data_IF_781103970508
#
_entry.id   IF_781103970508
#
_cell.length_a   1.000
_cell.length_b   1.000
_cell.length_c   1.000
_cell.angle_alpha   90.00
_cell.angle_beta   90.00
_cell.angle_gamma   90.00
#
_symmetry.space_group_name_H-M   'P 1'
#
loop_
_entity.id
_entity.type
_entity.pdbx_description
1 polymer ?
#
# COMPACT_ATOMS: atom_id res chain seq x y z
N UNK A 1 -38.33 64.67 31.94
CA UNK A 1 -37.14 63.88 31.99
C UNK A 1 -37.42 62.38 31.42
N UNK A 2 -36.80 62.59 30.20
CA UNK A 2 -37.13 61.76 28.92
C UNK A 2 -36.19 61.41 29.29
N UNK A 3 -35.44 59.64 30.19
CA UNK A 3 -33.84 59.35 29.83
C UNK A 3 -33.96 58.18 28.72
N UNK A 4 -33.43 58.74 27.10
CA UNK A 4 -33.05 57.60 26.62
C UNK A 4 -32.25 56.02 26.83
N UNK A 5 -33.22 55.33 26.65
CA UNK A 5 -32.61 53.59 26.65
C UNK A 5 -32.27 53.52 25.22
N UNK A 6 -31.06 54.11 25.05
CA UNK A 6 -30.48 53.75 23.72
C UNK A 6 -29.98 52.82 23.93
N UNK A 7 -30.45 51.10 24.03
CA UNK A 7 -30.55 49.90 23.98
C UNK A 7 -29.37 50.15 22.63
N UNK A 8 -27.88 49.17 23.21
CA UNK A 8 -26.35 48.82 22.40
C UNK A 8 -26.88 48.08 21.37
N UNK A 9 -26.47 48.99 20.16
CA UNK A 9 -27.11 48.26 18.74
C UNK A 9 -25.36 47.93 19.11
N UNK A 10 -26.17 46.03 19.17
CA UNK A 10 -24.78 45.11 18.80
C UNK A 10 -24.46 45.00 17.08
N UNK A 11 -23.31 45.81 16.97
CA UNK A 11 -23.33 45.64 15.40
C UNK A 11 -22.49 44.11 14.87
N UNK A 12 -23.08 43.58 13.95
CA UNK A 12 -22.48 41.99 13.93
C UNK A 12 -21.54 41.81 13.95
N UNK A 13 -20.41 41.02 14.55
CA UNK A 13 -19.15 40.96 14.19
C UNK A 13 -18.58 40.77 12.57
N UNK A 14 -17.90 41.41 12.31
CA UNK A 14 -17.19 40.68 10.91
C UNK A 14 -15.84 40.05 11.17
N UNK A 15 -16.52 39.20 10.38
CA UNK A 15 -15.28 38.06 10.27
C UNK A 15 -13.87 38.09 9.97
N UNK A 16 -12.88 38.26 11.03
CA UNK A 16 -11.60 38.59 10.50
C UNK A 16 -10.66 36.90 9.11
N UNK A 17 -9.58 37.33 9.58
CA UNK A 17 -8.98 36.50 8.65
C UNK A 17 -8.61 35.08 9.36
N UNK A 18 -8.45 35.08 10.37
CA UNK A 18 -8.59 33.72 11.70
C UNK A 18 -10.05 33.32 11.59
N UNK A 19 -11.27 33.98 11.63
CA UNK A 19 -12.20 33.47 11.41
C UNK A 19 -12.88 32.90 9.95
N UNK A 20 -12.37 33.87 9.03
CA UNK A 20 -12.64 32.54 7.99
C UNK A 20 -11.98 30.87 7.70
N UNK A 21 -10.50 30.81 8.44
CA UNK A 21 -9.74 29.83 8.49
C UNK A 21 -10.62 28.82 9.17
N UNK A 22 -11.44 29.10 10.16
CA UNK A 22 -12.34 28.21 11.16
C UNK A 22 -13.36 28.11 10.37
N UNK A 23 -13.93 28.99 10.10
CA UNK A 23 -15.13 28.63 9.24
C UNK A 23 -14.88 27.54 7.91
N UNK A 24 -13.55 27.59 7.94
CA UNK A 24 -13.05 26.74 6.49
C UNK A 24 -12.75 25.13 7.11
N UNK A 25 -12.37 25.11 8.52
CA UNK A 25 -12.02 24.06 8.97
C UNK A 25 -13.36 23.46 9.55
N UNK A 26 -14.02 24.17 9.78
CA UNK A 26 -15.34 23.45 10.60
C UNK A 26 -16.51 23.27 9.23
N UNK A 27 -16.44 23.49 8.27
CA UNK A 27 -16.93 22.79 6.75
C UNK A 27 -16.29 21.60 6.38
N UNK A 28 -14.95 21.79 6.60
CA UNK A 28 -14.24 20.42 6.41
C UNK A 28 -14.98 19.17 7.13
N UNK A 29 -15.28 19.51 8.37
CA UNK A 29 -15.63 18.93 9.28
C UNK A 29 -17.02 18.05 9.00
N UNK A 30 -18.15 19.16 9.09
CA UNK A 30 -19.18 19.19 8.04
C UNK A 30 -19.29 17.73 6.80
N UNK A 31 -18.31 17.97 5.69
CA UNK A 31 -18.29 17.45 4.92
C UNK A 31 -17.34 15.78 5.02
N UNK A 32 -16.93 16.00 6.44
CA UNK A 32 -15.72 14.73 6.72
C UNK A 32 -17.45 13.78 7.23
N UNK A 33 -18.12 14.31 7.97
CA UNK A 33 -19.62 13.50 8.92
C UNK A 33 -20.25 13.39 7.60
N UNK A 34 -20.70 14.34 6.41
CA UNK A 34 -21.41 13.40 5.31
C UNK A 34 -20.18 12.44 4.50
N UNK A 35 -19.42 12.32 4.50
CA UNK A 35 -18.50 11.38 3.51
C UNK A 35 -18.87 9.92 4.50
N UNK A 36 -18.58 9.98 5.90
CA UNK A 36 -18.95 8.82 6.62
C UNK A 36 -19.95 8.09 6.35
N UNK A 37 -21.19 9.22 7.03
CA UNK A 37 -22.70 8.48 6.44
C UNK A 37 -23.02 8.36 5.58
N UNK A 38 -22.47 8.72 4.18
CA UNK A 38 -22.49 8.06 3.17
C UNK A 38 -21.85 6.86 2.68
N UNK A 39 -20.65 6.37 3.18
CA UNK A 39 -19.89 5.03 3.19
C UNK A 39 -20.53 3.98 3.68
N UNK A 40 -21.40 4.10 5.17
CA UNK A 40 -21.90 3.29 5.86
C UNK A 40 -23.30 3.05 4.89
N UNK A 41 -23.89 3.96 4.72
CA UNK A 41 -24.96 3.97 3.56
C UNK A 41 -24.68 2.74 2.40
N UNK A 42 -23.85 3.27 1.83
CA UNK A 42 -23.03 2.72 0.86
C UNK A 42 -22.65 1.19 0.55
N UNK A 43 -22.14 0.73 1.93
CA UNK A 43 -21.80 -0.82 2.71
C UNK A 43 -22.99 -1.35 2.67
N UNK A 44 -24.11 -0.45 3.51
CA UNK A 44 -25.01 -1.21 3.68
C UNK A 44 -26.05 -1.47 2.46
N UNK A 45 -26.07 -1.15 1.92
CA UNK A 45 -27.15 -1.15 0.80
C UNK A 45 -26.34 -2.34 0.22
N UNK A 46 -25.00 -2.38 -0.51
CA UNK A 46 -24.03 -3.88 -1.36
C UNK A 46 -24.15 -4.72 -0.46
N UNK A 47 -23.83 -4.74 0.97
CA UNK A 47 -24.16 -5.83 2.23
C UNK A 47 -25.26 -6.37 1.63
N UNK A 48 -26.36 -5.71 2.05
CA UNK A 48 -28.08 -6.58 1.82
C UNK A 48 -28.13 -7.36 0.16
N UNK A 49 -27.95 -6.57 -0.81
CA UNK A 49 -28.04 -7.58 -1.97
C UNK A 49 -27.17 -8.05 -1.80
N UNK A 50 -25.57 -8.56 -1.53
CA UNK A 50 -25.45 -9.62 -1.54
C UNK A 50 -25.98 -10.79 -0.28
N UNK A 51 -26.65 -10.41 0.80
CA UNK A 51 -27.28 -11.28 1.77
C UNK A 51 -27.85 -12.78 1.13
N UNK A 52 -28.32 -12.99 0.07
CA UNK A 52 -29.26 -14.42 -0.25
C UNK A 52 -27.80 -14.96 -1.07
N UNK A 53 -26.29 -14.77 -1.08
CA UNK A 53 -25.36 -15.88 -1.45
C UNK A 53 -24.53 -16.30 -0.47
N UNK A 54 -25.21 -16.52 0.68
CA UNK A 54 -24.60 -17.53 1.41
C UNK A 54 -23.30 -16.54 2.54
N UNK A 55 -22.75 -17.16 4.03
CA UNK A 55 -22.25 -16.80 4.84
C UNK A 55 -20.48 -16.56 4.60
N UNK A 56 -19.88 -17.28 3.48
CA UNK A 56 -18.72 -17.36 3.18
C UNK A 56 -18.35 -15.95 2.15
N UNK A 57 -19.35 -15.26 1.42
CA UNK A 57 -19.91 -14.55 0.75
C UNK A 57 -19.60 -12.72 1.27
N UNK A 58 -19.79 -12.81 1.96
CA UNK A 58 -20.05 -11.58 3.04
C UNK A 58 -18.76 -10.81 3.10
N UNK A 59 -17.67 -11.77 3.20
CA UNK A 59 -15.91 -10.83 3.49
C UNK A 59 -15.74 -10.89 1.92
N UNK A 60 -15.91 -11.38 1.17
CA UNK A 60 -15.25 -11.24 -0.54
C UNK A 60 -16.21 -9.75 -0.28
N UNK A 61 -17.48 -9.81 -0.27
CA UNK A 61 -17.91 -8.62 -0.80
C UNK A 61 -17.49 -7.13 0.08
N UNK A 62 -16.81 -7.31 0.96
CA UNK A 62 -16.39 -6.09 2.12
C UNK A 62 -15.21 -5.76 1.79
N UNK A 63 -14.56 -6.98 0.91
CA UNK A 63 -12.98 -6.83 0.10
C UNK A 63 -13.39 -6.00 -0.72
N UNK A 64 -14.64 -6.20 -1.62
CA UNK A 64 -14.69 -5.67 -3.31
C UNK A 64 -15.00 -4.25 -2.55
N UNK A 65 -15.84 -4.11 -1.61
CA UNK A 65 -16.30 -2.58 -1.30
C UNK A 65 -15.12 -1.75 -1.32
N UNK A 66 -14.10 -2.06 -0.20
CA UNK A 66 -12.67 -1.62 -0.22
C UNK A 66 -12.06 -1.14 -1.04
N UNK A 67 -11.98 -2.27 -2.00
CA UNK A 67 -11.33 -2.00 -3.39
C UNK A 67 -11.94 -1.33 -4.23
N UNK A 68 -13.43 -0.97 -4.44
CA UNK A 68 -13.93 0.11 -5.39
C UNK A 68 -13.71 1.25 -4.50
N UNK A 69 -14.07 1.39 -2.93
CA UNK A 69 -13.64 3.10 -2.73
C UNK A 69 -12.28 3.28 -2.51
N UNK A 70 -11.33 2.01 -2.38
CA UNK A 70 -10.01 2.71 -2.63
C UNK A 70 -9.28 3.23 -3.72
N UNK A 71 -10.17 2.66 -5.05
CA UNK A 71 -9.89 2.61 -6.24
C UNK A 71 -10.39 4.31 -6.80
N UNK A 72 -11.71 4.15 -6.00
CA UNK A 72 -12.56 5.51 -6.73
C UNK A 72 -12.05 7.00 -6.07
N UNK A 73 -11.63 6.72 -4.90
CA UNK A 73 -11.13 7.78 -3.95
C UNK A 73 -9.39 7.98 -4.17
N UNK A 74 -8.67 7.51 -5.04
CA UNK A 74 -7.48 7.00 -4.93
C UNK A 74 -6.58 7.19 -3.65
N UNK A 75 -6.83 6.24 -2.67
CA UNK A 75 -6.45 6.01 -1.81
C UNK A 75 -5.73 4.59 -1.41
N UNK A 76 -5.44 4.21 -0.61
CA UNK A 76 -4.80 2.51 -0.49
C UNK A 76 -5.85 1.67 0.67
N UNK A 77 -5.90 0.52 0.23
CA UNK A 77 -7.08 -0.07 0.72
C UNK A 77 -7.16 0.23 1.67
N UNK A 78 -5.94 -0.01 2.88
CA UNK A 78 -5.81 0.38 3.84
C UNK A 78 -6.36 0.81 4.55
N UNK A 79 -6.20 3.05 4.08
CA UNK A 79 -7.27 3.70 4.10
C UNK A 79 -8.71 3.60 4.07
N UNK A 80 -8.94 3.35 2.91
CA UNK A 80 -10.47 2.91 2.59
C UNK A 80 -10.66 1.83 3.73
N UNK A 81 -10.15 0.85 4.20
CA UNK A 81 -10.74 0.25 4.99
C UNK A 81 -10.79 1.21 6.53
N UNK A 82 -9.50 1.69 6.95
CA UNK A 82 -9.74 2.88 7.97
C UNK A 82 -11.16 3.58 8.07
N UNK A 83 -11.82 4.52 6.64
CA UNK A 83 -13.06 5.20 6.43
C UNK A 83 -14.31 4.15 6.59
N UNK A 84 -14.47 2.82 6.19
CA UNK A 84 -14.91 2.25 6.68
C UNK A 84 -15.28 1.25 8.03
N UNK A 85 -14.87 1.67 8.60
CA UNK A 85 -14.02 1.16 10.31
C UNK A 85 -14.95 2.62 10.93
N UNK A 86 -14.35 3.78 10.75
CA UNK A 86 -14.70 4.88 11.19
C UNK A 86 -16.34 5.27 10.99
N UNK A 87 -16.99 4.73 9.66
CA UNK A 87 -17.93 4.88 9.49
C UNK A 87 -19.00 4.11 10.09
N UNK A 88 -18.65 2.84 10.17
CA UNK A 88 -19.42 2.14 11.20
C UNK A 88 -19.42 2.45 12.54
N UNK A 89 -18.33 2.85 12.98
CA UNK A 89 -18.06 3.35 14.53
C UNK A 89 -19.23 4.74 14.71
N UNK A 90 -18.68 5.28 14.12
CA UNK A 90 -19.58 6.85 14.45
C UNK A 90 -21.25 6.63 13.55
N UNK A 91 -21.51 5.95 12.95
CA UNK A 91 -23.24 5.64 12.43
C UNK A 91 -24.02 5.19 13.28
N UNK A 92 -23.34 3.89 13.87
CA UNK A 92 -23.57 2.86 15.06
C UNK A 92 -23.37 3.35 16.60
N UNK A 93 -22.03 3.38 16.34
CA UNK A 93 -21.51 2.79 17.83
C UNK A 93 -21.52 4.78 18.72
N UNK A 94 -21.29 5.32 18.10
CA UNK A 94 -21.12 6.96 18.62
C UNK A 94 -21.91 7.99 17.67
N UNK A 95 -23.23 8.20 17.87
CA UNK A 95 -23.98 8.99 16.97
C UNK A 95 -23.80 10.55 17.89
N UNK A 96 -23.64 10.41 19.01
CA UNK A 96 -23.14 12.19 19.57
C UNK A 96 -22.08 12.41 19.12
N UNK A 97 -20.57 11.60 18.66
CA UNK A 97 -19.56 12.23 18.26
C UNK A 97 -20.01 12.41 16.77
N UNK A 98 -20.99 11.71 15.78
CA UNK A 98 -21.07 11.84 14.33
C UNK A 98 -21.76 13.39 14.44
N UNK A 99 -22.54 13.83 15.11
CA UNK A 99 -23.47 15.03 15.61
C UNK A 99 -22.13 15.77 16.00
N UNK A 100 -21.75 15.87 16.55
CA UNK A 100 -20.60 17.06 16.83
C UNK A 100 -19.76 17.60 15.26
N UNK A 101 -19.15 16.03 15.00
CA UNK A 101 -18.80 16.23 13.95
C UNK A 101 -19.05 16.84 12.57
N UNK A 102 -20.77 16.68 12.22
CA UNK A 102 -21.80 17.29 11.47
C UNK A 102 -22.17 18.46 11.97
N UNK A 103 -21.95 18.99 13.10
CA UNK A 103 -22.28 20.21 13.46
C UNK A 103 -20.73 21.75 13.73
N UNK A 104 -19.60 20.79 13.15
CA UNK A 104 -18.40 20.97 13.35
C UNK A 104 -18.19 21.92 14.49
N UNK A 105 -18.62 20.80 15.63
CA UNK A 105 -17.93 20.98 17.14
C UNK A 105 -16.78 20.23 17.51
N UNK A 106 -16.63 19.28 16.65
CA UNK A 106 -15.01 18.41 16.26
C UNK A 106 -14.96 18.48 15.04
N UNK A 107 -13.23 17.96 15.23
CA UNK A 107 -12.37 17.90 13.73
C UNK A 107 -12.80 16.51 13.54
N UNK A 108 -12.75 16.15 12.53
CA UNK A 108 -12.51 14.83 11.64
C UNK A 108 -11.21 13.83 12.77
N UNK A 109 -10.10 14.62 13.02
CA UNK A 109 -9.13 13.64 13.95
C UNK A 109 -9.45 13.60 15.79
N UNK A 110 -10.74 14.12 16.28
CA UNK A 110 -11.33 14.07 17.34
C UNK A 110 -12.16 12.84 17.10
N UNK A 111 -13.08 12.74 15.89
CA UNK A 111 -13.82 11.42 16.10
C UNK A 111 -13.08 9.79 15.37
N UNK A 112 -11.72 10.23 14.89
CA UNK A 112 -10.95 9.24 14.43
C UNK A 112 -10.81 8.91 16.16
N UNK A 113 -9.87 9.80 17.05
CA UNK A 113 -9.61 9.34 17.93
C UNK A 113 -10.78 8.21 19.08
N UNK A 114 -12.02 9.59 19.16
CA UNK A 114 -12.81 8.79 20.19
C UNK A 114 -13.48 7.35 19.36
N UNK A 115 -13.51 6.84 18.17
CA UNK A 115 -13.95 5.31 17.34
C UNK A 115 -12.57 4.83 17.85
N UNK A 116 -11.05 5.14 18.12
CA UNK A 116 -10.30 4.17 17.85
C UNK A 116 -9.83 3.54 19.17
N UNK A 117 -9.68 4.27 20.08
CA UNK A 117 -9.76 4.51 21.88
C UNK A 117 -11.07 4.03 22.22
N UNK A 118 -12.37 4.34 22.08
CA UNK A 118 -13.43 3.49 22.84
C UNK A 118 -13.95 2.42 22.37
N UNK A 119 -13.33 1.87 21.24
CA UNK A 119 -13.57 0.58 20.26
C UNK A 119 -12.46 -0.41 21.32
N UNK A 120 -11.33 0.26 22.00
CA UNK A 120 -10.44 -0.82 22.94
C UNK A 120 -11.32 -0.80 24.54
N UNK A 121 -11.97 -0.30 24.61
CA UNK A 121 -12.66 -0.30 25.86
C UNK A 121 -13.89 -1.22 25.95
N UNK A 122 -14.06 -1.72 26.79
CA UNK A 122 -15.12 -2.82 27.34
C UNK A 122 -16.42 -2.32 26.53
N UNK A 123 -17.40 -2.84 25.81
CA UNK A 123 -18.60 -2.14 25.18
C UNK A 123 -19.85 -1.43 26.38
N UNK A 124 -19.48 -2.11 27.91
CA UNK A 124 -20.22 -2.00 28.67
C UNK A 124 -19.70 -0.44 29.36
N UNK A 125 -18.48 0.26 29.11
CA UNK A 125 -18.26 1.02 29.20
C UNK A 125 -18.65 2.45 28.25
N UNK A 126 -18.96 2.11 27.03
CA UNK A 126 -18.24 3.16 26.18
C UNK A 126 -19.29 4.32 25.73
N UNK A 127 -20.49 4.30 26.29
CA UNK A 127 -21.46 5.41 26.33
C UNK A 127 -21.24 6.79 27.48
N UNK A 128 -20.87 5.72 28.21
CA UNK A 128 -20.29 6.38 29.65
C UNK A 128 -18.76 7.28 29.51
N UNK A 129 -18.24 6.32 28.65
CA UNK A 129 -16.85 7.18 28.36
C UNK A 129 -17.01 8.26 27.77
N UNK A 130 -17.52 7.92 26.28
CA UNK A 130 -18.19 9.10 25.18
C UNK A 130 -18.74 10.52 25.72
N UNK A 131 -19.49 10.32 27.11
CA UNK A 131 -20.84 11.42 27.53
C UNK A 131 -19.80 12.30 28.36
N UNK A 132 -18.65 11.67 29.22
CA UNK A 132 -17.62 12.24 29.75
C UNK A 132 -15.86 12.80 28.77
N UNK A 133 -15.98 12.25 27.94
CA UNK A 133 -15.23 12.96 26.90
C UNK A 133 -15.26 13.53 25.74
N UNK A 134 -16.71 14.00 25.21
CA UNK A 134 -17.32 14.70 24.83
C UNK A 134 -17.07 16.42 24.26
N UNK A 135 -17.19 16.66 26.39
CA UNK A 135 -17.07 18.21 26.42
C UNK A 135 -15.33 18.46 26.27
N UNK A 136 -14.10 17.61 26.66
CA UNK A 136 -12.85 18.31 25.88
C UNK A 136 -12.71 17.39 24.21
N UNK A 137 -13.64 16.76 24.02
CA UNK A 137 -13.34 16.73 22.51
C UNK A 137 -13.50 17.95 21.72
N UNK A 138 -14.79 18.88 22.62
CA UNK A 138 -15.18 20.28 21.87
C UNK A 138 -14.60 21.59 22.01
N UNK A 139 -13.45 21.18 23.08
CA UNK A 139 -12.67 22.15 23.49
C UNK A 139 -11.15 22.39 23.33
N UNK A 140 -10.96 21.00 23.75
CA UNK A 140 -9.19 21.11 23.66
C UNK A 140 -8.57 20.74 22.48
N UNK A 141 -7.36 20.65 22.07
CA UNK A 141 -6.57 20.72 21.27
C UNK A 141 -6.80 18.96 20.79
N UNK A 142 -6.73 18.57 19.30
CA UNK A 142 -6.25 17.11 18.87
C UNK A 142 -5.71 16.36 20.12
N UNK A 143 -4.11 17.08 20.54
CA UNK A 143 -3.50 15.90 21.13
C UNK A 143 -3.15 15.62 22.76
N UNK A 144 -3.98 17.09 23.42
CA UNK A 144 -4.73 17.19 24.63
C UNK A 144 -5.61 16.27 24.90
N UNK A 145 -6.87 16.06 24.06
CA UNK A 145 -7.82 14.84 24.34
C UNK A 145 -7.49 13.94 23.73
N UNK A 146 -6.47 13.54 23.10
CA UNK A 146 -5.91 12.50 23.28
C UNK A 146 -5.53 11.56 24.38
N UNK A 147 -4.84 12.75 25.04
CA UNK A 147 -3.82 11.84 26.42
C UNK A 147 -5.29 11.91 27.39
N UNK A 148 -6.32 12.87 27.38
CA UNK A 148 -7.21 12.91 28.28
C UNK A 148 -8.12 12.17 27.99
N UNK A 149 -8.74 11.01 27.02
CA UNK A 149 -9.59 10.20 26.70
C UNK A 149 -9.06 8.76 27.35
N UNK A 150 -7.60 8.70 27.17
CA UNK A 150 -7.09 7.58 27.47
C UNK A 150 -6.55 7.53 28.78
N UNK A 151 -6.58 8.46 29.95
CA UNK A 151 -6.49 8.70 31.42
C UNK A 151 -7.74 8.26 31.83
N UNK A 152 -9.19 8.80 30.89
CA UNK A 152 -10.43 8.46 31.35
C UNK A 152 -10.46 7.13 31.08
N UNK A 153 -9.91 6.53 30.07
CA UNK A 153 -10.24 4.99 29.92
C UNK A 153 -9.95 3.92 31.30
N UNK A 154 -8.25 4.72 31.39
CA UNK A 154 -7.24 3.90 32.33
C UNK A 154 -8.10 3.82 33.46
N UNK A 155 -8.44 5.01 34.09
CA UNK A 155 -8.97 5.03 35.20
C UNK A 155 -10.52 4.35 35.34
N UNK A 156 -11.38 4.11 34.34
CA UNK A 156 -12.49 3.52 34.20
C UNK A 156 -12.28 1.80 34.15
N UNK A 157 -10.87 1.35 33.67
CA UNK A 157 -10.69 -0.07 33.43
C UNK A 157 -10.48 -0.10 34.71
N UNK A 158 -10.96 -1.20 35.56
CA UNK A 158 -9.52 -2.17 36.81
C UNK A 158 -9.07 -3.01 36.40
N UNK A 159 -8.77 -3.35 35.06
CA UNK A 159 -7.04 -3.78 34.53
C UNK A 159 -6.19 -3.53 35.16
N UNK A 160 -5.19 -4.31 35.56
CA UNK A 160 -3.74 -4.02 36.30
C UNK A 160 -2.78 -3.60 35.28
N UNK A 161 -1.53 -2.88 35.22
CA UNK A 161 -0.35 -2.53 34.65
C UNK A 161 0.26 -3.59 34.16
N UNK A 162 -0.17 -5.13 34.54
CA UNK A 162 0.28 -5.94 34.10
C UNK A 162 -0.58 -6.53 33.19
N UNK A 163 -1.80 -6.58 33.29
CA UNK A 163 -2.78 -6.81 31.96
C UNK A 163 -3.08 -6.09 30.89
N UNK A 164 -2.71 -4.46 31.35
CA UNK A 164 -2.18 -3.95 30.06
C UNK A 164 -1.06 -4.40 29.20
N UNK A 165 -0.17 -4.20 30.09
CA UNK A 165 1.12 -5.37 29.55
C UNK A 165 1.28 -6.17 28.34
N UNK A 166 0.49 -7.17 29.11
CA UNK A 166 0.43 -8.40 28.79
C UNK A 166 -0.43 -8.45 27.10
N UNK A 167 -1.69 -7.29 27.12
CA UNK A 167 -1.78 -7.05 25.77
C UNK A 167 -1.28 -6.15 24.54
N UNK A 168 -0.38 -5.56 25.20
CA UNK A 168 0.12 -5.09 24.58
C UNK A 168 1.21 -5.86 23.88
N UNK A 169 1.74 -6.31 24.72
CA UNK A 169 3.14 -7.66 24.16
C UNK A 169 2.68 -8.19 22.60
N UNK A 170 1.05 -9.09 23.23
CA UNK A 170 0.47 -9.06 21.82
C UNK A 170 0.60 -8.57 20.44
N UNK A 171 0.47 -7.17 20.41
CA UNK A 171 0.62 -6.25 19.26
C UNK A 171 2.18 -6.61 18.89
N UNK A 172 3.51 -7.50 19.43
CA UNK A 172 4.72 -7.14 18.48
C UNK A 172 4.83 -7.08 16.92
N UNK A 173 5.23 -6.28 16.41
CA UNK A 173 5.87 -6.62 14.86
C UNK A 173 6.41 -6.07 14.79
N UNK A 174 7.07 -6.38 13.26
CA UNK A 174 7.94 -5.81 12.53
C UNK A 174 7.51 -5.38 11.23
N UNK A 175 7.32 -3.83 11.00
CA UNK A 175 7.11 -2.89 10.34
C UNK A 175 8.32 -2.57 8.72
N UNK A 176 7.90 -2.45 7.56
CA UNK A 176 9.05 -1.71 6.82
C UNK A 176 8.13 -0.68 6.03
N UNK A 177 8.58 0.68 6.36
CA UNK A 177 8.35 1.51 6.14
C UNK A 177 8.81 2.41 4.56
N UNK A 178 8.20 3.02 3.55
CA UNK A 178 9.45 3.24 2.49
C UNK A 178 9.53 4.99 2.74
N UNK A 179 10.73 4.89 2.52
CA UNK A 179 11.65 6.85 2.20
C UNK A 179 11.78 6.72 0.85
N UNK A 180 12.20 7.94 0.78
CA UNK A 180 12.86 8.27 -0.77
C UNK A 180 14.06 7.85 -1.06
N UNK A 181 14.65 8.05 -2.08
CA UNK A 181 16.06 8.03 -2.74
C UNK A 181 16.93 6.69 -2.62
N UNK A 182 16.27 5.57 -2.33
CA UNK A 182 16.58 3.98 -1.79
C UNK A 182 16.29 3.72 -0.62
N UNK A 183 16.23 4.68 0.16
CA UNK A 183 15.79 4.73 1.84
C UNK A 183 14.63 4.25 2.11
N UNK A 184 14.30 3.09 3.32
CA UNK A 184 13.64 2.67 3.98
C UNK A 184 13.81 2.87 5.61
N UNK A 185 12.64 2.88 6.24
CA UNK A 185 13.07 2.32 7.70
C UNK A 185 12.27 0.91 8.15
N UNK A 186 13.14 0.70 9.11
CA UNK A 186 12.58 -1.10 9.61
C UNK A 186 12.24 -0.58 11.06
N UNK A 187 10.78 -0.77 11.09
CA UNK A 187 9.98 -0.38 12.56
C UNK A 187 10.06 -1.87 13.53
N UNK A 188 10.74 -1.79 14.79
CA UNK A 188 10.28 -3.10 15.53
C UNK A 188 9.36 -2.51 16.48
N UNK A 189 8.26 -3.28 16.39
CA UNK A 189 7.09 -2.89 17.75
C UNK A 189 7.50 -3.73 19.08
N UNK A 190 8.02 -3.76 20.27
CA UNK A 190 8.04 -4.56 21.26
C UNK A 190 8.49 -3.67 22.17
N UNK A 191 8.34 -4.32 23.59
CA UNK A 191 8.28 -3.98 24.96
C UNK A 191 9.40 -3.02 24.98
N UNK A 192 9.01 -1.86 25.43
CA UNK A 192 9.83 -0.83 25.73
C UNK A 192 11.30 -0.87 26.29
N UNK A 193 11.92 -1.91 27.64
CA UNK A 193 12.54 -2.09 28.09
C UNK A 193 13.85 -2.48 27.09
N UNK A 194 13.22 -3.93 26.23
CA UNK A 194 13.82 -4.51 25.21
C UNK A 194 14.43 -3.45 23.82
N UNK A 195 12.86 -2.63 23.48
CA UNK A 195 13.83 -1.73 22.59
C UNK A 195 15.03 -0.34 23.23
N UNK A 196 14.99 -0.26 24.35
CA UNK A 196 15.86 0.36 25.18
C UNK A 196 17.17 -0.26 25.23
N UNK A 197 17.14 -1.44 25.55
CA UNK A 197 18.68 -2.20 25.64
C UNK A 197 18.75 -2.51 24.43
N UNK A 198 18.51 -2.36 23.46
CA UNK A 198 18.57 -3.04 21.55
C UNK A 198 19.74 -1.27 21.45
N UNK A 199 18.72 -0.47 21.39
CA UNK A 199 19.36 1.10 21.41
C UNK A 199 20.63 1.21 22.13
N UNK A 200 20.63 0.98 23.32
CA UNK A 200 22.02 1.27 24.15
C UNK A 200 22.92 0.28 23.97
N UNK A 201 22.76 -1.07 23.42
CA UNK A 201 24.02 -2.02 23.06
C UNK A 201 24.32 -1.25 21.74
N UNK A 202 23.55 -1.02 20.36
CA UNK A 202 23.58 -0.28 19.43
C UNK A 202 24.81 0.79 19.39
N UNK A 203 24.30 1.53 20.36
CA UNK A 203 24.64 3.07 20.63
C UNK A 203 26.70 2.54 21.04
N UNK A 204 26.58 1.99 22.19
CA UNK A 204 27.78 1.49 22.84
C UNK A 204 29.01 1.02 21.78
N UNK A 205 28.51 0.07 21.02
CA UNK A 205 29.20 -0.42 19.91
C UNK A 205 29.53 0.63 18.59
N UNK A 206 28.52 1.54 18.15
CA UNK A 206 28.87 2.59 17.24
C UNK A 206 29.66 3.68 17.52
N UNK A 207 29.81 3.80 19.42
CA UNK A 207 30.70 4.59 20.62
C UNK A 207 32.23 4.09 20.28
N UNK A 208 32.34 2.84 20.16
CA UNK A 208 33.68 2.21 20.14
C UNK A 208 33.97 2.26 18.63
N UNK A 209 33.19 2.15 17.68
CA UNK A 209 33.53 1.82 16.32
C UNK A 209 34.54 3.68 15.84
N UNK A 210 33.61 4.50 16.66
CA UNK A 210 33.93 6.05 16.17
C UNK A 210 35.08 6.71 17.14
N UNK A 211 36.02 5.73 17.58
CA UNK A 211 37.27 6.04 18.40
C UNK A 211 38.15 5.33 17.01
N UNK A 212 38.07 4.88 16.42
CA UNK A 212 39.08 4.64 15.16
C UNK A 212 39.66 5.87 14.45
N UNK A 213 40.68 5.44 13.99
CA UNK A 213 41.35 6.74 13.34
C UNK A 213 41.08 6.99 11.89
N UNK A 214 40.25 7.86 11.36
CA UNK A 214 39.76 8.08 9.87
C UNK A 214 38.19 8.01 10.20
N UNK A 215 37.48 7.35 11.35
CA UNK A 215 36.53 7.51 10.58
C UNK A 215 35.49 8.57 10.99
N UNK A 216 34.90 8.77 9.84
CA UNK A 216 33.93 9.91 9.24
C UNK A 216 32.54 10.19 9.30
N UNK A 217 31.98 8.43 9.57
CA UNK A 217 30.78 8.87 10.05
C UNK A 217 30.03 9.29 11.44
N UNK A 218 28.95 9.97 11.21
CA UNK A 218 28.29 10.00 12.57
C UNK A 218 27.52 9.13 12.87
N UNK A 219 27.34 8.97 14.37
CA UNK A 219 26.94 7.75 15.49
C UNK A 219 25.73 7.90 15.49
N UNK A 220 25.00 8.29 14.56
CA UNK A 220 23.54 8.06 13.77
C UNK A 220 24.07 6.81 12.38
N UNK A 221 24.56 7.19 12.34
CA UNK A 221 24.89 5.99 11.01
C UNK A 221 25.56 4.89 11.37
N UNK A 222 26.85 5.47 11.92
CA UNK A 222 26.92 3.92 12.84
C UNK A 222 26.27 3.15 13.89
N UNK A 223 25.50 3.42 14.23
CA UNK A 223 24.23 2.29 14.77
C UNK A 223 23.40 1.89 13.78
N UNK A 224 23.08 2.79 12.62
CA UNK A 224 22.15 2.41 11.66
C UNK A 224 23.24 1.19 10.74
N UNK A 225 24.33 1.32 10.64
CA UNK A 225 25.25 0.42 10.03
C UNK A 225 25.21 -0.95 10.85
N UNK A 226 25.68 -0.83 12.38
CA UNK A 226 25.82 -2.14 13.18
C UNK A 226 24.64 -2.49 13.25
N UNK A 227 23.02 -1.83 13.10
CA UNK A 227 22.05 -2.70 13.27
C UNK A 227 21.87 -3.36 11.76
N UNK A 228 21.94 -3.05 10.57
CA UNK A 228 21.57 -3.63 9.86
C UNK A 228 22.54 -4.64 9.39
N UNK A 229 24.11 -4.75 10.04
CA UNK A 229 25.02 -6.32 10.04
C UNK A 229 24.59 -7.29 11.42
N UNK A 230 24.22 -6.70 11.87
CA UNK A 230 23.69 -7.93 12.99
C UNK A 230 22.42 -8.42 12.51
N UNK A 231 21.26 -7.65 12.01
CA UNK A 231 20.25 -8.36 11.48
C UNK A 231 20.26 -9.06 10.15
N UNK A 232 21.21 -8.72 9.16
CA UNK A 232 21.73 -9.37 8.12
C UNK A 232 22.61 -10.90 8.19
N UNK A 233 23.68 -10.34 9.09
CA UNK A 233 24.55 -11.78 9.59
C UNK A 233 24.61 -12.78 10.87
N UNK A 234 23.67 -11.96 11.39
CA UNK A 234 22.93 -12.82 12.75
C UNK A 234 22.45 -14.04 13.06
N UNK A 235 22.71 -14.86 13.74
CA UNK A 235 21.55 -15.86 14.05
C UNK A 235 21.43 -15.83 15.07
N UNK A 236 19.98 -16.75 15.62
CA UNK A 236 19.64 -17.08 16.84
C UNK A 236 19.76 -18.07 16.92
N UNK A 237 19.32 -18.76 18.44
CA UNK A 237 19.41 -19.95 19.11
C UNK A 237 18.02 -20.43 18.91
N UNK A 238 17.19 -19.35 18.61
CA UNK A 238 15.67 -20.02 19.03
C UNK A 238 14.80 -20.29 18.10
N UNK A 239 15.63 -19.91 16.66
CA UNK A 239 14.80 -20.73 15.57
C UNK A 239 14.91 -21.90 15.58
N UNK A 240 13.23 -22.77 14.90
CA UNK A 240 13.55 -24.06 14.73
C UNK A 240 14.06 -24.65 13.70
N UNK A 241 14.70 -25.89 13.36
CA UNK A 241 15.75 -26.44 12.69
C UNK A 241 15.20 -26.09 10.82
N UNK A 242 13.97 -25.70 10.91
CA UNK A 242 13.20 -25.41 9.61
C UNK A 242 13.58 -23.77 9.09
N UNK A 243 14.10 -23.29 9.80
CA UNK A 243 14.08 -21.96 9.77
C UNK A 243 15.60 -21.44 10.11
N UNK A 244 16.53 -22.30 10.33
CA UNK A 244 18.25 -22.34 10.39
C UNK A 244 18.72 -22.33 8.91
N UNK A 245 19.26 -21.67 8.40
CA UNK A 245 19.89 -21.20 7.30
C UNK A 245 19.02 -20.13 6.38
N UNK A 246 17.51 -19.29 6.56
CA UNK A 246 17.40 -18.54 6.40
C UNK A 246 17.90 -17.27 5.75
N UNK A 247 18.66 -17.00 4.52
CA UNK A 247 19.17 -15.66 4.15
C UNK A 247 18.22 -14.78 3.31
N UNK A 248 18.67 -13.37 3.65
CA UNK A 248 17.88 -12.66 2.69
C UNK A 248 18.74 -12.91 1.16
N UNK A 249 17.49 -12.45 0.66
CA UNK A 249 17.09 -12.18 -0.36
C UNK A 249 16.97 -11.09 -1.37
N UNK A 250 17.83 -10.84 -2.58
CA UNK A 250 17.30 -9.52 -2.77
C UNK A 250 17.24 -10.04 -4.57
N UNK A 251 16.06 -9.15 -5.45
CA UNK A 251 15.80 -9.42 -6.49
C UNK A 251 16.42 -8.45 -7.37
N UNK A 252 17.35 -7.64 -8.07
CA UNK A 252 17.61 -6.78 -8.71
C UNK A 252 17.79 -6.45 -10.01
N UNK A 253 16.87 -6.18 -10.68
CA UNK A 253 17.06 -5.83 -11.89
C UNK A 253 18.20 -4.76 -12.40
N UNK A 254 19.03 -4.98 -13.12
CA UNK A 254 19.99 -3.95 -14.10
C UNK A 254 20.18 -3.96 -15.09
N UNK A 255 20.15 -3.02 -15.98
CA UNK A 255 20.71 -3.02 -17.31
C UNK A 255 21.93 -3.11 -17.91
N UNK A 256 22.35 -4.13 -18.46
CA UNK A 256 23.51 -4.72 -19.05
C UNK A 256 24.58 -4.03 -19.11
N UNK A 257 24.20 -3.04 -19.93
CA UNK A 257 25.36 -2.33 -20.51
C UNK A 257 25.69 -0.99 -19.32
N UNK A 258 25.01 -0.65 -19.00
CA UNK A 258 25.22 0.00 -17.49
C UNK A 258 25.82 -0.44 -16.29
N UNK A 259 25.99 -2.10 -16.43
CA UNK A 259 27.16 -2.60 -15.42
C UNK A 259 28.00 -3.08 -16.14
N UNK A 260 28.28 -2.88 -17.25
CA UNK A 260 29.78 -2.97 -18.10
C UNK A 260 30.06 -1.51 -17.85
N UNK A 261 29.60 -0.78 -18.71
CA UNK A 261 30.34 0.69 -18.90
C UNK A 261 29.61 2.19 -18.55
N UNK A 262 30.52 2.84 -17.91
CA UNK A 262 30.14 3.78 -17.25
C UNK A 262 29.47 4.61 -17.96
N UNK A 263 29.81 4.77 -19.59
CA UNK A 263 29.11 5.61 -20.41
C UNK A 263 27.98 5.77 -20.76
N UNK A 264 27.05 4.05 -20.75
CA UNK A 264 25.96 3.62 -20.69
C UNK A 264 25.28 4.02 -18.88
N UNK A 265 26.07 4.49 -17.89
CA UNK A 265 24.94 4.93 -16.70
C UNK A 265 23.79 5.74 -16.73
N UNK A 266 24.02 6.97 -17.54
CA UNK A 266 22.50 7.24 -17.43
C UNK A 266 22.25 7.46 -18.91
N UNK A 267 21.98 6.29 -19.39
CA UNK A 267 21.74 6.04 -20.97
C UNK A 267 20.13 4.82 -21.03
N UNK A 268 20.32 4.64 -19.74
CA UNK A 268 18.43 3.47 -19.79
C UNK A 268 18.05 3.48 -18.22
N UNK A 269 16.93 2.97 -17.91
CA UNK A 269 16.06 2.47 -16.83
C UNK A 269 17.21 2.35 -15.64
N UNK A 270 16.87 3.11 -14.95
CA UNK A 270 17.49 2.68 -13.44
C UNK A 270 17.60 1.56 -12.60
N UNK A 271 18.84 0.72 -12.15
CA UNK A 271 18.59 -0.08 -11.32
C UNK A 271 17.09 -0.45 -10.54
N UNK A 272 16.33 -1.39 -10.50
CA UNK A 272 15.72 -1.78 -9.78
C UNK A 272 15.61 -3.02 -8.71
N UNK A 273 15.38 -2.77 -7.63
CA UNK A 273 14.71 -3.74 -6.71
C UNK A 273 13.41 -4.11 -6.68
N UNK A 274 13.18 -5.34 -6.75
CA UNK A 274 11.85 -6.28 -6.81
C UNK A 274 11.18 -5.76 -5.20
N UNK A 275 9.53 -4.69 -5.49
CA UNK A 275 9.20 -4.81 -4.83
C UNK A 275 9.74 -3.31 -3.97
N UNK A 276 10.95 -2.76 -4.29
CA UNK A 276 11.30 -1.88 -3.48
C UNK A 276 11.26 -0.28 -4.66
N UNK A 277 11.82 -0.48 -5.50
CA UNK A 277 12.28 0.57 -6.87
C UNK A 277 13.39 1.03 -7.11
N UNK A 278 13.67 1.90 -7.61
CA UNK A 278 14.96 2.46 -8.21
C UNK A 278 16.00 2.15 -7.14
N UNK A 279 17.47 2.09 -7.30
CA UNK A 279 18.44 2.19 -6.40
C UNK A 279 19.42 3.39 -7.18
N UNK A 280 20.34 3.52 -6.57
CA UNK A 280 21.52 3.99 -7.09
C UNK A 280 22.87 2.61 -8.07
N UNK A 281 23.22 2.70 -8.90
CA UNK A 281 23.88 2.40 -10.04
C UNK A 281 25.37 1.96 -8.88
N UNK A 282 26.20 2.31 -8.31
CA UNK A 282 26.39 2.02 -7.65
C UNK A 282 26.35 1.05 -6.87
N UNK A 283 25.34 0.90 -5.78
CA UNK A 283 24.78 -0.03 -4.71
C UNK A 283 24.16 -1.16 -5.64
N UNK A 284 23.50 -1.31 -6.68
CA UNK A 284 23.49 -2.24 -7.90
C UNK A 284 24.56 -3.10 -8.14
N UNK A 285 25.75 -2.54 -8.44
CA UNK A 285 27.28 -3.14 -8.80
C UNK A 285 27.81 -3.91 -7.84
N UNK A 286 27.65 -3.15 -6.10
CA UNK A 286 28.08 -3.74 -4.90
C UNK A 286 27.30 -5.34 -4.81
N UNK A 287 25.77 -5.38 -4.83
CA UNK A 287 24.72 -6.23 -4.83
C UNK A 287 25.46 -7.55 -5.38
N UNK A 288 25.37 -6.94 -6.79
CA UNK A 288 25.59 -7.94 -8.37
C UNK A 288 27.32 -8.57 -7.69
N UNK A 289 28.55 -7.64 -7.17
CA UNK A 289 29.73 -8.21 -7.01
C UNK A 289 29.48 -9.40 -6.21
N UNK A 290 28.50 -9.32 -5.02
CA UNK A 290 28.60 -10.78 -4.11
C UNK A 290 27.43 -11.84 -4.82
N UNK A 291 26.30 -11.55 -6.01
CA UNK A 291 25.66 -12.68 -6.40
C UNK A 291 26.28 -14.10 -6.80
N UNK A 292 25.80 -14.78 -6.01
CA UNK A 292 26.13 -16.11 -7.28
C UNK A 292 25.44 -16.59 -8.04
N UNK A 293 24.00 -16.12 -8.31
CA UNK A 293 23.21 -16.91 -9.20
C UNK A 293 22.94 -15.28 -10.39
N UNK A 294 23.05 -15.43 -11.46
CA UNK A 294 22.46 -14.29 -12.37
C UNK A 294 21.23 -15.03 -13.15
N UNK A 295 20.44 -14.28 -13.63
CA UNK A 295 19.14 -14.96 -14.66
C UNK A 295 19.35 -13.89 -15.68
N UNK A 296 19.32 -14.06 -16.64
CA UNK A 296 19.23 -13.04 -18.14
C UNK A 296 18.08 -13.36 -18.59
N UNK A 297 17.70 -12.02 -18.49
CA UNK A 297 16.04 -11.85 -19.01
C UNK A 297 16.46 -11.07 -20.39
N UNK A 298 16.64 -11.78 -21.44
CA UNK A 298 16.27 -11.35 -22.77
C UNK A 298 15.14 -10.60 -23.45
N UNK A 299 14.63 -9.27 -23.65
CA UNK A 299 13.79 -8.66 -24.67
C UNK A 299 13.77 -8.81 -25.83
N UNK A 300 14.23 -9.55 -26.22
CA UNK A 300 14.68 -9.67 -27.68
C UNK A 300 13.49 -10.99 -28.12
N UNK A 301 12.74 -10.83 -29.28
CA UNK A 301 12.06 -11.66 -29.89
C UNK A 301 12.63 -12.73 -30.17
N UNK A 302 14.00 -12.48 -30.97
CA UNK A 302 14.56 -13.56 -31.30
C UNK A 302 15.84 -14.81 -30.73
N UNK A 303 15.39 -15.16 -29.00
CA UNK A 303 15.82 -15.30 -28.50
C UNK A 303 15.23 -17.05 -27.90
N UNK A 304 14.21 -16.87 -28.04
CA UNK A 304 13.32 -18.26 -27.37
C UNK A 304 12.71 -18.17 -26.64
N UNK A 305 12.62 -16.46 -25.98
CA UNK A 305 11.74 -16.54 -24.13
C UNK A 305 10.52 -17.82 -24.84
N UNK A 306 10.00 -18.43 -23.67
CA UNK A 306 8.57 -19.25 -24.27
C UNK A 306 7.71 -18.33 -23.32
N UNK A 307 6.62 -17.16 -24.32
CA UNK A 307 5.84 -16.60 -24.03
C UNK A 307 4.55 -16.88 -23.79
N UNK A 308 4.35 -17.89 -24.34
CA UNK A 308 3.44 -18.99 -24.69
C UNK A 308 3.44 -20.31 -24.07
N UNK A 309 2.80 -21.12 -23.37
CA UNK A 309 1.94 -22.69 -23.94
C UNK A 309 1.35 -23.29 -23.89
N UNK A 310 0.29 -22.02 -24.32
CA UNK A 310 -1.05 -22.40 -25.01
C UNK A 310 -1.69 -23.18 -24.00
N UNK A 311 -2.37 -24.56 -24.27
CA UNK A 311 -3.29 -24.74 -23.56
C UNK A 311 -2.60 -26.48 -22.82
N UNK A 312 -1.44 -26.65 -23.63
CA UNK A 312 -0.41 -27.49 -23.17
C UNK A 312 -0.58 -27.77 -21.07
N UNK A 313 -0.47 -26.96 -20.67
CA UNK A 313 -0.46 -26.88 -19.12
C UNK A 313 -1.03 -25.88 -18.62
N UNK A 314 -1.44 -25.73 -17.50
CA UNK A 314 -2.20 -25.19 -16.78
C UNK A 314 -1.39 -24.16 -16.00
N UNK A 315 -0.49 -25.10 -15.53
CA UNK A 315 0.47 -24.20 -14.38
C UNK A 315 1.24 -23.61 -15.03
N UNK A 316 1.49 -21.97 -15.12
CA UNK A 316 2.40 -21.10 -15.97
C UNK A 316 4.23 -22.24 -15.76
N UNK A 317 5.08 -21.85 -16.84
CA UNK A 317 5.99 -22.76 -16.47
C UNK A 317 6.96 -21.73 -15.43
N UNK A 318 8.39 -22.25 -15.00
CA UNK A 318 9.16 -21.19 -14.10
C UNK A 318 9.46 -20.05 -15.52
N UNK A 319 9.65 -20.21 -16.67
CA UNK A 319 10.22 -18.96 -17.52
C UNK A 319 9.52 -17.74 -17.59
N UNK A 320 7.87 -18.37 -17.65
CA UNK A 320 6.84 -17.43 -17.83
C UNK A 320 6.34 -16.46 -16.73
N UNK A 321 6.40 -17.60 -15.63
CA UNK A 321 6.19 -16.93 -14.05
C UNK A 321 6.66 -15.42 -14.18
N UNK A 322 8.23 -16.14 -14.35
CA UNK A 322 9.44 -14.59 -14.46
C UNK A 322 8.75 -13.51 -15.15
N UNK A 323 8.98 -14.07 -16.10
CA UNK A 323 8.39 -12.53 -17.30
C UNK A 323 7.36 -12.27 -16.69
N UNK A 324 6.32 -12.43 -16.02
CA UNK A 324 4.77 -12.07 -15.96
C UNK A 324 5.10 -10.98 -14.54
N UNK A 325 5.97 -11.82 -13.74
CA UNK A 325 6.40 -10.76 -12.21
C UNK A 325 7.56 -10.11 -13.01
N UNK A 326 8.75 -10.13 -13.08
CA UNK A 326 9.39 -8.99 -14.00
C UNK A 326 8.36 -7.94 -14.46
N UNK A 327 7.50 -8.21 -15.37
CA UNK A 327 6.96 -6.90 -16.21
C UNK A 327 6.04 -6.27 -15.50
N UNK A 328 5.38 -7.04 -13.99
CA UNK A 328 4.09 -6.21 -13.13
C UNK A 328 5.24 -5.72 -11.72
N UNK A 329 5.91 -6.07 -11.52
CA UNK A 329 6.64 -6.01 -9.97
C UNK A 329 5.97 -6.27 -8.91
N UNK A 330 4.62 -6.06 -9.36
CA UNK A 330 3.89 -5.75 -8.09
C UNK A 330 2.49 -6.28 -8.65
N UNK A 331 1.30 -6.65 -7.77
CA UNK A 331 0.15 -6.88 -7.73
C UNK A 331 -0.69 -5.91 -9.01
N UNK A 332 -1.43 -6.58 -9.71
CA UNK A 332 -1.67 -5.53 -10.74
C UNK A 332 -3.34 -5.59 -10.63
N UNK A 333 -3.44 -5.43 -9.04
CA UNK A 333 -5.23 -5.27 -8.23
C UNK A 333 -5.06 -3.57 -8.39
N UNK A 334 -5.90 -2.57 -8.34
CA UNK A 334 -5.63 -1.36 -8.21
C UNK A 334 -5.02 -1.00 -6.70
N UNK A 335 -4.39 0.17 -7.08
CA UNK A 335 -3.72 0.71 -5.78
C UNK A 335 -2.83 -0.12 -4.92
N UNK A 336 -2.65 -1.51 -5.22
CA UNK A 336 -2.00 -2.62 -4.66
C UNK A 336 -0.33 -2.30 -4.65
N UNK A 337 0.03 -2.34 -3.63
CA UNK A 337 1.82 -2.14 -3.20
C UNK A 337 2.75 -3.53 -3.09
N UNK A 338 1.44 -4.76 -2.77
CA UNK A 338 2.25 -6.30 -3.18
C UNK A 338 3.38 -6.45 -4.37
N UNK A 339 4.60 -6.96 -3.32
CA UNK A 339 5.44 -7.37 -4.23
C UNK A 339 5.12 -8.56 -5.71
N UNK A 340 5.42 -8.21 -6.82
CA UNK A 340 5.23 -9.49 -7.44
C UNK A 340 5.25 -10.89 -7.31
N UNK A 341 6.36 -10.79 -6.28
CA UNK A 341 6.76 -12.44 -5.54
C UNK A 341 6.45 -13.08 -4.70
N UNK A 342 5.35 -12.15 -4.02
CA UNK A 342 4.25 -12.77 -2.91
C UNK A 342 2.80 -13.14 -4.08
N UNK A 343 2.81 -12.82 -5.06
CA UNK A 343 1.38 -12.89 -5.41
C UNK A 343 1.50 -14.16 -6.33
N UNK A 344 -0.12 -14.89 -6.88
CA UNK A 344 -0.19 -15.94 -7.54
C UNK A 344 -0.09 -15.10 -8.86
N UNK A 345 0.43 -16.13 -9.74
CA UNK A 345 0.27 -15.76 -11.24
C UNK A 345 -1.34 -16.74 -11.58
N UNK A 346 -2.73 -15.88 -11.72
CA UNK A 346 -3.46 -16.06 -12.32
C UNK A 346 -3.88 -15.55 -13.97
N UNK A 347 -4.52 -16.55 -14.24
CA UNK A 347 -5.22 -16.40 -15.50
C UNK A 347 -6.32 -15.48 -15.54
N UNK A 348 -6.75 -14.06 -16.50
CA UNK A 348 -7.81 -13.32 -16.53
C UNK A 348 -8.63 -14.17 -17.09
N UNK A 349 -8.31 -14.66 -18.25
CA UNK A 349 -9.67 -15.80 -18.53
C UNK A 349 -9.33 -17.04 -18.19
N UNK A 350 -10.49 -17.60 -17.32
CA UNK A 350 -9.76 -19.17 -16.63
C UNK A 350 -9.85 -20.10 -17.20
N UNK A 351 -9.11 -20.32 -17.22
CA UNK A 351 -8.55 -22.57 -17.42
C UNK A 351 -9.88 -22.64 -18.09
N UNK A 352 -10.81 -22.99 -17.21
CA UNK A 352 -12.05 -23.44 -17.04
C UNK A 352 -12.52 -22.79 -18.60
N UNK A 353 -12.71 -21.25 -18.88
CA UNK A 353 -13.33 -20.69 -20.21
C UNK A 353 -12.45 -20.44 -21.25
N UNK A 354 -11.61 -21.85 -21.84
CA UNK A 354 -10.74 -21.42 -22.71
C UNK A 354 -9.53 -20.87 -22.22
N UNK A 355 -9.26 -20.13 -21.00
CA UNK A 355 -8.05 -19.26 -21.50
C UNK A 355 -6.70 -19.89 -21.63
N UNK A 356 -5.96 -19.20 -22.51
CA UNK A 356 -4.11 -19.75 -22.36
C UNK A 356 -3.61 -19.23 -21.35
N UNK A 357 -2.50 -20.21 -21.23
CA UNK A 357 -1.31 -20.01 -20.79
C UNK A 357 -0.42 -19.11 -21.16
N UNK A 358 -0.69 -17.89 -21.28
CA UNK A 358 0.20 -16.59 -22.14
C UNK A 358 0.38 -15.99 -21.34
N UNK A 359 1.41 -14.80 -21.58
CA UNK A 359 2.29 -13.65 -21.29
C UNK A 359 0.74 -12.40 -21.12
N UNK A 360 -0.05 -12.71 -22.37
CA UNK A 360 -0.94 -11.36 -22.27
C UNK A 360 -2.46 -12.33 -21.64
N UNK A 361 -2.00 -13.69 -20.73
CA UNK A 361 -3.52 -13.95 -20.40
C UNK A 361 -3.23 -14.10 -18.47
N UNK A 362 -1.89 -13.74 -18.70
CA UNK A 362 -1.27 -14.32 -17.02
C UNK A 362 -0.78 -13.12 -16.01
N UNK A 363 -1.16 -12.86 -15.08
CA UNK A 363 -0.96 -11.40 -14.36
C UNK A 363 -0.74 -12.03 -12.99
N UNK A 364 -0.20 -10.96 -12.04
CA UNK A 364 0.32 -11.87 -10.70
C UNK A 364 -0.62 -10.52 -10.13
N UNK A 365 -1.46 -11.64 -8.66
CA UNK A 365 -2.57 -10.98 -7.82
C UNK A 365 -2.11 -11.73 -6.94
N UNK A 366 -2.00 -10.57 -5.69
CA UNK A 366 -2.07 -11.11 -4.28
C UNK A 366 -3.22 -11.90 -3.85
N UNK A 367 -3.14 -12.56 -2.57
CA UNK A 367 -4.50 -13.37 -2.46
C UNK A 367 -5.68 -12.99 -2.45
N UNK A 368 -5.92 -11.70 -1.92
CA UNK A 368 -7.04 -10.89 -1.93
C UNK A 368 -7.89 -10.08 -3.43
N UNK A 369 -6.53 -9.72 -4.37
CA UNK A 369 -6.92 -9.47 -5.75
C UNK A 369 -7.61 -10.32 -6.41
N UNK A 370 -6.67 -11.97 -6.11
CA UNK A 370 -7.75 -13.27 -6.49
C UNK A 370 -8.82 -13.47 -6.18
N UNK A 371 -9.60 -13.75 -5.12
CA UNK A 371 -10.60 -13.38 -4.73
C UNK A 371 -11.15 -12.65 -4.71
N UNK A 372 -11.02 -11.29 -4.81
CA UNK A 372 -12.38 -10.64 -5.28
C UNK A 372 -12.41 -10.40 -6.92
N UNK A 373 -11.47 -10.99 -7.72
CA UNK A 373 -11.61 -11.41 -9.16
C UNK A 373 -12.11 -12.42 -9.50
N UNK A 374 -12.46 -13.71 -9.08
CA UNK A 374 -13.02 -14.86 -8.49
C UNK A 374 -14.47 -15.13 -8.35
N UNK A 375 -14.38 -14.22 -7.19
CA UNK A 375 -16.07 -14.32 -6.56
C UNK A 375 -16.94 -13.02 -6.65
N UNK A 376 -16.79 -12.10 -7.35
CA UNK A 376 -17.16 -11.23 -7.27
C UNK A 376 -17.67 -10.32 -8.71
N UNK A 377 -18.06 -9.76 -8.83
CA UNK A 377 -18.97 -9.20 -10.48
C UNK A 377 -17.55 -8.04 -10.55
N UNK A 378 -16.64 -8.08 -10.18
CA UNK A 378 -14.87 -7.19 -11.11
C UNK A 378 -14.88 -7.94 -12.04
N UNK A 379 -14.63 -7.34 -13.24
CA UNK A 379 -14.06 -7.36 -14.45
C UNK A 379 -12.44 -7.00 -14.59
N UNK A 380 -11.45 -8.53 -15.03
CA UNK A 380 -10.13 -8.03 -15.15
C UNK A 380 -10.16 -8.35 -16.73
N UNK A 381 -9.53 -7.18 -17.49
CA UNK A 381 -9.34 -7.27 -18.87
C UNK A 381 -7.88 -6.73 -18.78
N UNK A 382 -6.34 -7.64 -19.71
CA UNK A 382 -5.81 -6.98 -20.09
C UNK A 382 -5.79 -5.64 -21.77
N UNK A 383 -5.24 -4.55 -21.21
CA UNK A 383 -5.40 -3.92 -22.51
C UNK A 383 -4.33 -4.34 -23.35
N UNK A 384 -5.10 -4.59 -25.41
CA UNK A 384 -4.22 -5.36 -25.78
C UNK A 384 -3.27 -3.70 -26.56
N UNK A 385 -1.97 -4.54 -26.74
CA UNK A 385 -0.98 -3.09 -26.72
C UNK A 385 -0.10 -2.35 -26.01
N UNK A 386 -1.28 -2.53 -25.00
CA UNK A 386 -0.51 -1.96 -23.97
C UNK A 386 0.87 -2.33 -23.50
N UNK A 387 1.55 -3.33 -23.53
CA UNK A 387 2.72 -4.08 -22.79
C UNK A 387 2.38 -4.46 -21.42
N UNK A 388 0.84 -5.02 -21.15
CA UNK A 388 0.86 -5.14 -20.01
C UNK A 388 -0.35 -4.58 -19.37
N UNK A 389 -0.68 -3.44 -19.31
CA UNK A 389 -1.55 -2.56 -18.22
C UNK A 389 -3.15 -3.58 -18.77
N UNK A 390 -3.82 -3.56 -17.53
CA UNK A 390 -4.78 -3.75 -16.94
C UNK A 390 -5.95 -3.33 -16.54
N UNK A 391 -7.33 -3.05 -17.31
CA UNK A 391 -8.78 -2.79 -16.82
C UNK A 391 -9.17 -3.46 -16.08
N UNK A 392 -9.47 -2.85 -14.84
CA UNK A 392 -10.54 -3.58 -13.90
C UNK A 392 -11.51 -2.37 -13.99
N UNK A 393 -12.66 -3.64 -14.25
CA UNK A 393 -14.28 -2.74 -14.30
C UNK A 393 -15.31 -2.95 -12.72
N UNK A 394 -15.50 -2.27 -12.26
CA UNK A 394 -15.96 -2.36 -10.77
C UNK A 394 -17.91 -3.10 -11.10
N UNK A 395 -18.68 -3.59 -10.44
CA UNK A 395 -19.44 -3.91 -10.15
C UNK A 395 -20.63 -2.83 -10.32
N UNK A 396 -19.80 -1.11 -10.04
CA UNK A 396 -21.10 -0.29 -10.10
C UNK A 396 -20.66 0.63 -11.50
N UNK A 397 -19.78 -0.07 -12.64
CA UNK A 397 -19.41 0.19 -13.33
C UNK A 397 -18.10 0.82 -14.19
N UNK A 398 -17.25 1.14 -13.11
CA UNK A 398 -16.62 2.53 -12.64
C UNK A 398 -14.51 1.24 -13.17
N UNK A 399 -14.29 1.77 -14.16
CA UNK A 399 -13.37 1.49 -14.80
C UNK A 399 -11.61 2.36 -14.00
N UNK A 400 -11.00 1.39 -13.83
CA UNK A 400 -9.93 1.63 -13.42
C UNK A 400 -8.85 0.70 -14.20
N UNK A 401 -7.57 1.71 -14.32
CA UNK A 401 -6.20 1.20 -15.29
C UNK A 401 -5.32 0.95 -14.65
N UNK A 402 -4.49 -0.06 -14.27
CA UNK A 402 -3.31 -0.22 -13.53
C UNK A 402 -1.91 -0.60 -14.54
N UNK A 403 -1.08 0.02 -14.33
CA UNK A 403 0.13 0.21 -15.44
C UNK A 403 0.91 -1.08 -14.64
N UNK A 404 1.80 -1.56 -15.81
CA UNK A 404 2.75 -2.77 -15.36
C UNK A 404 3.96 -1.96 -15.18
N UNK A 405 4.76 -1.79 -13.99
CA UNK A 405 6.16 -0.93 -13.87
C UNK A 405 7.24 -0.93 -15.23
N UNK A 406 6.82 -2.30 -16.02
CA UNK A 406 7.75 -2.53 -17.14
C UNK A 406 7.24 -2.98 -17.95
N UNK A 407 7.32 -1.55 -19.38
CA UNK A 407 6.64 -2.64 -20.58
C UNK A 407 7.12 -3.11 -21.23
N UNK A 408 6.71 -4.22 -21.80
CA UNK A 408 7.41 -5.76 -22.64
C UNK A 408 6.99 -4.53 -24.12
N UNK A 409 7.78 -4.61 -25.14
CA UNK A 409 7.66 -4.27 -26.30
C UNK A 409 6.73 -5.07 -26.94
N UNK A 410 5.67 -4.83 -27.62
CA UNK A 410 5.04 -5.36 -28.69
C UNK A 410 5.79 -5.21 -29.93
N UNK A 411 6.17 -6.13 -30.49
CA UNK A 411 6.77 -6.12 -31.61
C UNK A 411 5.65 -6.78 -33.07
N UNK A 412 5.27 -5.96 -33.44
CA UNK A 412 4.03 -5.58 -34.56
C UNK A 412 5.28 -5.82 -35.92
N UNK A 413 5.28 -6.93 -36.64
CA UNK A 413 5.74 -7.26 -37.37
C UNK A 413 5.34 -6.96 -38.48
N UNK A 414 6.05 -5.60 -39.13
CA UNK A 414 5.67 -5.47 -40.18
C UNK A 414 5.81 -6.10 -41.32
N UNK A 415 4.98 -6.11 -42.50
CA UNK A 415 5.09 -7.14 -43.15
C UNK A 415 6.00 -6.43 -44.51
N UNK A 416 7.49 -7.32 -44.60
CA UNK A 416 8.30 -6.71 -45.53
C UNK A 416 7.75 -6.18 -46.50
N UNK A 417 7.86 -5.06 -47.33
CA UNK A 417 7.10 -4.64 -48.19
C UNK A 417 8.11 -5.98 -49.76
N UNK A 418 7.12 -6.35 -50.30
CA UNK A 418 7.19 -7.86 -51.22
C UNK A 418 8.39 -6.88 -52.55
N UNK A 419 9.25 -7.53 -52.73
CA UNK A 419 10.53 -6.79 -53.43
C UNK A 419 9.40 -6.72 -54.57
N UNK A 420 8.85 -5.72 -55.09
CA UNK A 420 8.56 -5.62 -56.30
C UNK A 420 9.20 -6.38 -57.74
N UNK A 421 8.09 -7.91 -57.98
CA UNK A 421 8.72 -8.26 -59.03
C UNK A 421 9.51 -7.12 -60.24
N UNK A 422 10.19 -6.84 -60.78
CA UNK A 422 10.31 -6.25 -62.03
C UNK A 422 9.53 -6.89 -63.22
N UNK A 423 8.34 -7.08 -63.57
CA UNK A 423 8.20 -7.45 -64.82
C UNK A 423 8.59 -6.73 -65.77
N UNK A 424 10.24 -7.67 -65.93
CA UNK A 424 10.85 -6.70 -67.37
C UNK A 424 10.23 -7.49 -68.55
N UNK A 425 9.16 -7.24 -68.83
CA UNK A 425 9.00 -7.04 -70.63
C UNK A 425 9.48 -6.08 -71.10
N UNK A 426 10.38 -6.66 -71.62
CA UNK A 426 11.22 -5.58 -72.32
C UNK A 426 10.88 -5.25 -73.36
N UNK A 427 10.69 -4.02 -74.04
CA UNK A 427 10.74 -3.51 -75.16
C UNK A 427 12.00 -3.68 -76.28
N UNK A 428 11.57 -4.31 -76.89
CA UNK A 428 12.23 -4.49 -78.70
C UNK A 428 14.13 -3.42 -78.59
N UNK A 429 14.88 -4.11 -78.78
CA UNK A 429 15.57 -3.27 -79.72
C UNK A 429 15.68 -3.03 -80.80
N UNK A 430 16.08 -2.02 -81.30
CA UNK A 430 16.10 -2.57 -83.37
C UNK A 430 17.24 -1.94 -83.83
N UNK A 431 18.03 -3.19 -84.42
CA UNK A 431 18.87 -3.41 -85.13
C UNK A 431 19.97 -3.63 -84.76
#
# INVERSE_FOLDING_TARGET
MWADDIGEVCFPHVPDAVDLVVETATMMSVFAAQRVTRIDSMRRELLREASGRGDGVRDIVERSIRLELAAAMRVTEYAAGRLITLAEALVRRYPAALDALSSGRITEKHAEIIADLLDEAPPELRDRLLERAMPSAESEPVGTFRRALRALIDSAQAATLEDRHQRAVTQRRIAVERGEDGMSGLWIFAPDVEIHAIHGRLTQMAKSIRKAEGETRTLDQLRADVATDLLLDGSTDHLPAAASGIRAQVVVTVPVLALLDDEFADAGDPPVVEGIGPIPLSKARELCGGGSRWMRVLTHPETGMVLSVGRDSYPPPAPLKRLVRWRADRCMGPGCSMPASRCEIDHQIRWVDEGETCLDNTLPFCKGHHLVKDNTDWQVRQIEGSGGAVAWTSPTGRRYVVQPERKVPTFTVRPSPRPRIDDGLGTEAPF
#
